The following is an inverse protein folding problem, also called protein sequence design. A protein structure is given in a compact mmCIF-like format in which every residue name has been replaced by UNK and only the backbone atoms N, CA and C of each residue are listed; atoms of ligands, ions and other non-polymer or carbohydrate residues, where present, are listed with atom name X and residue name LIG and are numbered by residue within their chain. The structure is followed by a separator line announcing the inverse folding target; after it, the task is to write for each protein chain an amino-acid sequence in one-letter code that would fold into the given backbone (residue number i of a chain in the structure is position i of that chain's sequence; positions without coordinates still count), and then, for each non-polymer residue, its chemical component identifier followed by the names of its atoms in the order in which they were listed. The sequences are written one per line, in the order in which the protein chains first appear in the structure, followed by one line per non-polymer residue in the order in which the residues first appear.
data_IF_576036051625
#
_entry.id   IF_576036051625
#
_cell.length_a   1.000
_cell.length_b   1.000
_cell.length_c   1.000
_cell.angle_alpha   90.00
_cell.angle_beta   90.00
_cell.angle_gamma   90.00
#
_symmetry.space_group_name_H-M   'P 1'
#
loop_
_entity.id
_entity.type
_entity.pdbx_description
1 polymer ?
#
# COMPACT_ATOMS: atom_id res chain seq x y z
N UNK A 1 -8.68 14.83 -19.85
CA UNK A 1 -8.08 13.70 -18.52
C UNK A 1 -8.83 12.39 -18.65
N UNK A 2 -7.30 11.54 -19.20
CA UNK A 2 -7.96 9.99 -19.60
C UNK A 2 -8.51 9.64 -18.17
N UNK A 3 -9.67 8.59 -18.23
CA UNK A 3 -10.46 7.64 -17.85
C UNK A 3 -9.42 6.53 -16.94
N UNK A 4 -7.99 7.07 -16.31
CA UNK A 4 -7.25 6.63 -15.58
C UNK A 4 -8.30 5.58 -14.20
N UNK A 5 -8.47 4.83 -14.80
CA UNK A 5 -9.24 4.06 -13.46
C UNK A 5 -8.52 3.40 -12.21
N UNK A 6 -7.98 4.48 -11.49
CA UNK A 6 -7.14 4.38 -10.32
C UNK A 6 -7.81 3.40 -9.31
N UNK A 7 -7.15 2.42 -9.09
CA UNK A 7 -7.94 1.22 -7.92
C UNK A 7 -7.44 0.90 -7.47
N UNK A 8 -7.97 1.03 -5.77
CA UNK A 8 -7.34 0.90 -4.66
C UNK A 8 -7.65 0.03 -3.30
N UNK A 9 -6.89 -0.80 -2.86
CA UNK A 9 -8.01 -1.98 -2.24
C UNK A 9 -7.28 -2.15 -0.86
N UNK A 10 -7.90 -2.74 0.22
CA UNK A 10 -6.82 -2.90 1.32
C UNK A 10 -7.01 -4.95 0.99
N UNK A 11 -5.76 -5.30 1.02
CA UNK A 11 -6.05 -6.69 1.01
C UNK A 11 -5.59 -7.57 1.81
N UNK A 12 -4.59 -7.06 3.04
CA UNK A 12 -4.02 -7.54 4.20
C UNK A 12 -4.79 -6.31 5.37
N UNK A 13 -5.14 -7.01 6.69
CA UNK A 13 -4.97 -5.85 8.01
C UNK A 13 -3.97 -6.53 8.99
N UNK A 14 -3.38 -5.70 9.35
CA UNK A 14 -2.48 -6.18 10.60
C UNK A 14 -2.36 -5.32 11.88
N UNK A 15 -2.48 -5.96 13.30
CA UNK A 15 -2.36 -5.34 14.81
C UNK A 15 -0.91 -5.41 15.37
N UNK A 16 -0.44 -4.31 15.83
CA UNK A 16 1.22 -4.29 16.41
C UNK A 16 0.95 -3.62 17.54
N UNK A 17 1.55 -4.03 18.56
CA UNK A 17 1.37 -3.42 19.66
C UNK A 17 2.56 -2.09 20.06
N UNK A 18 1.97 -1.03 20.28
CA UNK A 18 3.27 0.17 20.17
C UNK A 18 4.09 0.34 21.39
N UNK A 19 4.92 -0.17 22.22
CA UNK A 19 5.33 -0.22 23.64
C UNK A 19 4.88 -1.28 23.94
N UNK A 20 4.38 -2.58 23.56
CA UNK A 20 4.10 -3.84 24.15
C UNK A 20 2.06 -3.59 24.64
N UNK A 21 1.90 -2.46 24.87
CA UNK A 21 0.71 -2.27 25.14
C UNK A 21 -0.19 -1.04 24.84
N UNK A 22 -0.24 -0.53 23.61
CA UNK A 22 -1.12 0.08 22.72
C UNK A 22 -1.10 -0.45 21.61
N UNK A 23 -2.43 -1.06 20.97
CA UNK A 23 -2.97 -1.26 19.55
C UNK A 23 -2.72 -0.56 18.52
N UNK A 24 -2.11 -0.86 17.66
CA UNK A 24 -1.75 0.07 16.47
C UNK A 24 -2.35 -1.01 15.45
N UNK A 25 -3.10 -0.51 13.98
CA UNK A 25 -3.54 -0.79 12.67
C UNK A 25 -2.50 -0.79 12.08
N UNK A 26 -2.28 -1.39 10.70
CA UNK A 26 -1.44 -1.48 9.74
C UNK A 26 -2.44 -2.12 8.50
N UNK A 27 -1.97 -1.66 7.39
CA UNK A 27 -3.24 -2.06 5.88
C UNK A 27 -2.06 -2.20 5.49
N UNK A 28 -1.91 -3.03 4.62
CA UNK A 28 -1.81 -3.55 2.88
C UNK A 28 -2.49 -3.28 2.14
N UNK A 29 -2.07 -1.99 1.17
CA UNK A 29 -2.88 -1.49 0.05
C UNK A 29 -2.26 -2.15 -1.21
N UNK A 30 -3.10 -2.51 -2.10
CA UNK A 30 -2.57 -2.91 -3.46
C UNK A 30 -3.36 -1.72 -4.26
N UNK A 31 -2.76 -1.27 -5.44
CA UNK A 31 -2.84 -0.03 -6.33
C UNK A 31 -2.70 -0.54 -7.64
N UNK A 32 -3.35 -0.19 -8.74
CA UNK A 32 -3.08 -0.63 -9.79
C UNK A 32 -2.44 0.26 -10.62
N UNK A 33 -1.61 1.44 -10.16
CA UNK A 33 -0.78 2.49 -9.94
C UNK A 33 0.45 2.46 -9.04
N UNK A 34 1.41 3.08 -9.63
CA UNK A 34 2.52 3.67 -8.81
C UNK A 34 2.16 4.75 -7.93
N UNK A 35 2.01 5.21 -6.61
CA UNK A 35 1.53 6.37 -5.97
C UNK A 35 2.71 7.38 -6.17
N UNK A 36 4.15 6.69 -5.64
CA UNK A 36 4.72 7.78 -5.77
C UNK A 36 5.21 8.37 -7.37
N UNK A 37 5.13 7.73 -8.65
CA UNK A 37 5.17 7.87 -9.90
C UNK A 37 4.23 8.96 -10.06
N UNK A 38 2.98 8.25 -9.52
CA UNK A 38 2.13 9.29 -10.11
C UNK A 38 1.86 11.17 -8.99
N UNK A 39 2.57 10.88 -8.04
CA UNK A 39 2.88 12.59 -6.97
C UNK A 39 3.79 13.02 -8.05
N UNK A 40 5.31 12.38 -8.32
CA UNK A 40 6.06 13.03 -9.24
C UNK A 40 5.68 13.85 -10.78
N UNK A 41 4.69 12.66 -11.17
CA UNK A 41 4.02 13.28 -12.53
C UNK A 41 2.95 14.76 -11.99
N UNK A 42 2.42 14.83 -10.65
CA UNK A 42 1.99 15.88 -10.43
C UNK A 42 2.71 17.05 -10.27
N UNK A 43 3.35 16.87 -9.19
CA UNK A 43 4.85 17.87 -8.99
C UNK A 43 5.97 18.27 -10.14
N UNK A 44 5.56 17.15 -11.37
CA UNK A 44 6.28 17.62 -12.91
C UNK A 44 8.27 17.54 -12.03
N UNK A 45 8.23 16.43 -11.09
CA UNK A 45 9.61 16.00 -10.39
C UNK A 45 9.75 14.28 -10.72
N UNK A 46 9.42 14.10 -12.50
CA UNK A 46 10.23 12.43 -12.78
C UNK A 46 11.26 12.93 -13.51
N UNK A 47 12.23 11.81 -13.77
CA UNK A 47 13.26 11.64 -14.84
C UNK A 47 12.51 11.62 -16.12
N UNK A 48 13.17 11.70 -16.97
CA UNK A 48 12.69 12.19 -18.44
C UNK A 48 12.74 10.59 -18.79
N UNK A 49 13.14 9.53 -18.67
CA UNK A 49 12.54 7.95 -18.11
C UNK A 49 12.31 7.32 -17.53
N UNK A 50 11.94 8.17 -16.06
CA UNK A 50 11.58 7.28 -14.92
C UNK A 50 10.31 7.16 -15.34
N UNK A 51 10.17 5.38 -14.77
CA UNK A 51 8.31 4.66 -15.48
C UNK A 51 7.86 3.75 -13.63
N UNK A 52 6.78 3.60 -13.80
CA UNK A 52 6.08 3.17 -12.59
C UNK A 52 6.99 1.67 -11.89
N UNK A 53 6.46 1.69 -10.81
CA UNK A 53 7.26 0.51 -10.25
C UNK A 53 5.90 -0.41 -10.19
N UNK A 54 5.57 -1.51 -11.30
CA UNK A 54 4.84 -2.01 -10.97
C UNK A 54 5.15 -3.78 -11.18
N UNK A 55 4.45 -4.66 -11.14
CA UNK A 55 4.56 -5.75 -11.04
C UNK A 55 3.68 -6.67 -12.45
N UNK A 56 3.86 -7.93 -12.58
CA UNK A 56 3.64 -8.13 -13.82
C UNK A 56 2.57 -8.55 -14.37
N UNK A 57 1.06 -7.88 -12.99
CA UNK A 57 -0.31 -7.75 -13.29
C UNK A 57 -0.91 -6.38 -13.32
N UNK A 58 0.37 -5.66 -13.18
CA UNK A 58 0.15 -4.01 -13.29
C UNK A 58 -0.54 -3.63 -12.02
N UNK A 59 0.39 -4.14 -10.22
CA UNK A 59 0.12 -3.78 -9.07
C UNK A 59 1.31 -3.55 -8.35
N UNK A 60 1.22 -2.33 -7.70
CA UNK A 60 1.74 -2.33 -6.86
C UNK A 60 1.36 -2.13 -5.27
N UNK A 61 1.96 -2.54 -4.33
CA UNK A 61 1.69 -3.27 -2.95
C UNK A 61 2.27 -2.14 -1.76
N UNK A 62 1.44 -1.66 -0.42
CA UNK A 62 2.16 -0.90 0.27
C UNK A 62 1.65 -0.95 1.38
N UNK A 63 2.94 0.11 2.65
CA UNK A 63 2.06 -0.54 3.81
C UNK A 63 1.11 0.81 4.52
N UNK A 64 0.72 1.29 5.09
CA UNK A 64 -0.01 2.46 6.13
C UNK A 64 -0.23 2.14 7.52
N UNK A 65 -0.02 2.99 8.29
CA UNK A 65 -0.39 2.51 9.53
C UNK A 65 -1.47 3.56 9.82
N UNK A 66 -2.06 4.20 9.25
CA UNK A 66 -3.27 5.57 9.52
C UNK A 66 -4.43 4.83 8.87
N UNK A 67 -5.50 4.80 9.92
CA UNK A 67 -7.00 4.32 8.86
C UNK A 67 -7.53 5.39 7.90
N UNK A 68 -8.15 4.73 6.94
CA UNK A 68 -8.31 5.57 5.80
C UNK A 68 -9.31 6.92 6.00
N UNK A 69 -10.27 6.70 6.86
CA UNK A 69 -10.97 7.96 7.18
C UNK A 69 -10.41 9.21 8.30
N UNK A 70 -9.17 8.84 8.42
CA UNK A 70 -8.40 9.99 9.33
C UNK A 70 -7.10 11.04 8.46
N UNK A 71 -7.69 10.25 7.20
CA UNK A 71 -6.74 11.41 5.84
C UNK A 71 -7.24 12.70 5.06
N UNK A 72 -6.84 13.33 5.05
CA UNK A 72 -7.39 14.48 3.64
C UNK A 72 -6.73 13.93 1.83
N UNK A 73 -5.91 12.77 2.36
CA UNK A 73 -5.73 12.37 1.21
C UNK A 73 -5.94 10.76 1.44
N UNK A 74 -7.01 10.26 0.97
CA UNK A 74 -7.55 8.87 1.31
C UNK A 74 -6.37 8.05 0.49
N UNK A 75 -5.67 8.45 -0.06
CA UNK A 75 -4.90 7.61 -1.38
C UNK A 75 -3.21 7.46 -1.16
N UNK A 76 -3.23 8.38 0.11
CA UNK A 76 -1.72 8.51 0.44
C UNK A 76 -0.93 6.94 1.20
N UNK A 77 -0.10 6.64 1.51
CA UNK A 77 0.99 5.33 1.49
C UNK A 77 1.69 5.89 2.79
N UNK A 78 2.38 4.66 3.51
CA UNK A 78 3.62 5.49 4.65
C UNK A 78 4.43 4.44 4.34
N UNK A 79 4.81 4.17 2.71
CA UNK A 79 6.42 2.97 2.37
C UNK A 79 6.61 3.16 1.40
N UNK A 80 7.56 2.79 0.63
CA UNK A 80 8.08 2.73 -0.51
C UNK A 80 7.28 2.09 -1.27
N UNK A 81 7.42 1.76 -2.75
CA UNK A 81 6.64 0.69 -3.78
C UNK A 81 7.26 -0.83 -3.16
N UNK A 82 6.18 -1.60 -3.70
CA UNK A 82 6.75 -3.19 -3.13
C UNK A 82 5.69 -3.75 -4.11
N UNK A 83 6.41 -4.81 -4.65
CA UNK A 83 5.93 -5.26 -5.83
C UNK A 83 5.16 -6.86 -5.87
N UNK A 84 5.45 -7.03 -4.32
CA UNK A 84 4.16 -7.80 -4.18
C UNK A 84 3.68 -7.66 -2.38
N UNK A 85 2.67 -8.49 -2.14
CA UNK A 85 1.92 -8.34 -0.60
C UNK A 85 2.68 -8.39 0.63
N UNK A 86 3.83 -9.79 0.24
CA UNK A 86 4.48 -10.30 1.33
C UNK A 86 6.01 -9.05 1.61
N UNK A 87 6.51 -8.47 0.78
CA UNK A 87 7.51 -7.65 0.47
C UNK A 87 6.48 -6.51 1.27
N UNK A 88 5.52 -5.88 1.02
CA UNK A 88 5.08 -4.84 1.94
C UNK A 88 5.13 -5.11 3.18
N UNK A 89 4.30 -6.15 3.41
CA UNK A 89 4.29 -6.85 5.06
C UNK A 89 5.60 -6.78 5.82
N UNK A 90 6.52 -7.21 4.95
CA UNK A 90 8.09 -7.53 5.52
C UNK A 90 8.49 -6.08 6.03
N UNK A 91 7.94 -5.15 5.07
CA UNK A 91 9.05 -3.68 5.39
C UNK A 91 7.80 -2.90 6.25
N UNK A 92 6.78 -3.30 6.27
CA UNK A 92 5.57 -3.10 7.33
C UNK A 92 6.46 -3.36 9.15
N UNK A 93 6.91 -4.91 8.96
CA UNK A 93 7.35 -5.38 10.12
C UNK A 93 8.81 -4.74 10.72
N UNK A 94 9.54 -4.42 9.87
CA UNK A 94 10.87 -3.94 9.55
C UNK A 94 10.64 -2.38 10.26
N UNK A 95 9.83 -2.00 9.68
CA UNK A 95 9.05 -0.15 10.51
C UNK A 95 9.02 -0.50 11.78
N UNK A 96 8.19 -1.30 12.30
CA UNK A 96 7.97 -1.65 13.29
C UNK A 96 8.64 -2.19 14.09
N UNK A 97 9.51 -2.96 13.71
CA UNK A 97 10.69 -3.78 14.82
C UNK A 97 10.08 -5.02 15.11
N UNK A 98 9.24 -5.76 15.05
CA UNK A 98 8.25 -6.70 15.47
C UNK A 98 7.43 -7.31 14.41
N UNK A 99 6.82 -8.39 15.11
CA UNK A 99 6.16 -9.23 14.30
C UNK A 99 4.61 -8.15 13.91
N UNK A 100 4.12 -8.58 12.95
CA UNK A 100 2.48 -8.07 12.88
C UNK A 100 1.40 -8.97 12.70
N UNK A 101 0.18 -9.02 13.82
CA UNK A 101 -0.36 -10.00 13.24
C UNK A 101 -1.58 -9.97 12.18
N UNK A 102 -0.91 -10.39 10.92
CA UNK A 102 -1.91 -10.31 9.59
C UNK A 102 -3.28 -11.06 9.52
N UNK A 103 -4.03 -10.31 9.45
CA UNK A 103 -4.94 -11.04 8.45
C UNK A 103 -5.60 -10.54 6.93
N UNK A 104 -5.41 -11.67 5.75
CA UNK A 104 -5.47 -11.45 4.80
C UNK A 104 -6.88 -11.30 4.23
N UNK A 105 -7.28 -10.86 3.18
CA UNK A 105 -8.22 -9.47 2.46
C UNK A 105 -8.69 -10.52 1.54
N UNK A 106 -9.17 -12.33 1.41
CA UNK A 106 -9.34 -12.98 -0.21
C UNK A 106 -10.21 -11.81 -0.38
N UNK A 107 -10.41 -11.86 -1.20
CA UNK A 107 -11.27 -11.36 -2.61
C UNK A 107 -12.14 -12.94 -2.63
N UNK A 108 -13.18 -12.67 -2.57
CA UNK A 108 -13.82 -13.80 -2.78
C UNK A 108 -13.97 -13.87 -4.74
N UNK A 109 -12.90 -15.19 -4.92
CA UNK A 109 -13.26 -15.46 -5.67
C UNK A 109 -14.86 -15.57 -6.37
N UNK A 110 -15.68 -14.93 -7.06
CA UNK A 110 -16.76 -15.30 -7.25
C UNK A 110 -16.54 -16.99 -8.56
N UNK A 111 -16.87 -17.79 -7.72
CA UNK A 111 -17.34 -19.02 -8.54
C UNK A 111 -18.59 -18.81 -9.60
N UNK A 112 -17.41 -19.02 -10.48
CA UNK A 112 -18.43 -18.49 -11.70
C UNK A 112 -18.96 -20.28 -12.50
#
# INVERSE_FOLDING_TARGET
MSDDNFIQSIVSTGIWLYDNTVEGEVFIVEQNYDYWYQLGVLDGDLAEDEQPELNSLGMAYYYRFSPLLSLSSPWAVDSETFISMEEAKRGAEQKVKQSIAWKDVHRNERLS
#
